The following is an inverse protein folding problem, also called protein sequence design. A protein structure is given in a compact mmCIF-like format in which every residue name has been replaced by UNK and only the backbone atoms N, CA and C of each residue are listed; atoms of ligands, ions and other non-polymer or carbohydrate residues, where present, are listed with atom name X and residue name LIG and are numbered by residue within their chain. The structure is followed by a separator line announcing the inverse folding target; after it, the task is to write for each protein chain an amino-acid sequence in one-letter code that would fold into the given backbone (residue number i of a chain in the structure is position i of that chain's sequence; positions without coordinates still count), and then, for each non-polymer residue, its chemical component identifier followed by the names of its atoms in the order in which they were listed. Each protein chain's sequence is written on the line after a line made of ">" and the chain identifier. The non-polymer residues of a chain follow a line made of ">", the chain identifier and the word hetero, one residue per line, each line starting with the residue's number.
data_IF_097687934879
#
_entry.id   IF_097687934879
#
_cell.length_a   1.000
_cell.length_b   1.000
_cell.length_c   1.000
_cell.angle_alpha   90.00
_cell.angle_beta   90.00
_cell.angle_gamma   90.00
#
_symmetry.space_group_name_H-M   'P 1'
#
loop_
_entity.id
_entity.type
_entity.pdbx_description
1 polymer ?
#
# COMPACT_ATOMS: atom_id res chain seq x y z
N UNK A 1 -0.10 15.89 -12.15
CA UNK A 1 -0.02 14.92 -10.49
C UNK A 1 1.37 14.53 -10.06
N UNK A 2 1.04 15.25 -8.94
CA UNK A 2 2.64 14.84 -7.94
C UNK A 2 2.94 13.22 -7.70
N UNK A 3 4.03 13.23 -8.78
CA UNK A 3 4.94 12.07 -8.58
C UNK A 3 5.19 11.53 -7.18
N UNK A 4 4.74 10.78 -6.17
CA UNK A 4 4.21 10.08 -5.33
C UNK A 4 6.63 9.79 -4.77
N UNK A 5 7.04 10.71 -4.11
CA UNK A 5 8.41 10.04 -3.98
C UNK A 5 8.21 8.67 -2.87
N UNK A 6 8.57 7.71 -2.65
CA UNK A 6 9.03 6.98 -1.82
C UNK A 6 8.80 7.33 -0.21
N UNK A 7 9.48 8.22 -0.02
CA UNK A 7 9.21 9.14 1.51
C UNK A 7 7.82 9.55 1.60
N UNK A 8 7.42 10.35 0.39
CA UNK A 8 5.74 10.43 0.49
C UNK A 8 4.83 9.32 0.85
N UNK A 9 5.41 8.17 0.10
CA UNK A 9 4.66 7.05 0.52
C UNK A 9 4.87 6.26 1.33
N UNK A 10 6.25 6.59 2.14
CA UNK A 10 6.21 5.77 3.78
C UNK A 10 5.52 6.10 4.48
N UNK A 11 5.46 7.68 4.80
CA UNK A 11 4.66 8.58 5.89
C UNK A 11 3.22 7.95 6.04
N UNK A 12 2.89 7.83 4.87
CA UNK A 12 0.89 7.72 4.70
C UNK A 12 1.13 6.19 5.20
N UNK A 13 1.81 5.27 4.41
CA UNK A 13 1.84 3.75 5.20
C UNK A 13 1.54 3.82 6.41
N UNK A 14 3.07 4.41 7.26
CA UNK A 14 3.22 4.36 8.65
C UNK A 14 1.98 5.38 9.10
N UNK A 15 1.60 6.19 9.05
CA UNK A 15 0.73 6.74 9.75
C UNK A 15 -0.89 5.79 9.62
N UNK A 16 -1.06 5.12 8.48
CA UNK A 16 -2.20 4.30 8.61
C UNK A 16 -1.93 2.90 9.29
N UNK A 17 -0.30 2.58 9.44
CA UNK A 17 -0.49 1.19 10.21
C UNK A 17 -0.49 1.69 11.67
N UNK A 18 -0.02 2.51 11.86
CA UNK A 18 -0.27 3.03 13.43
C UNK A 18 -1.51 3.33 13.50
N UNK A 19 -2.85 3.47 13.51
CA UNK A 19 -3.91 3.71 13.41
C UNK A 19 -4.55 2.21 13.58
N UNK A 20 -3.36 1.22 13.26
CA UNK A 20 -4.18 -0.10 13.39
C UNK A 20 -4.76 -0.95 12.08
N UNK A 21 -5.03 0.55 11.12
CA UNK A 21 -6.10 -0.26 9.83
C UNK A 21 -4.96 -0.77 8.65
N UNK A 22 -5.26 -1.83 8.29
CA UNK A 22 -4.44 -2.62 7.15
C UNK A 22 -5.06 -1.49 5.55
N UNK A 23 -4.05 -1.59 4.81
CA UNK A 23 -4.61 -1.07 3.47
C UNK A 23 -5.15 -1.95 2.47
N UNK A 24 -6.21 -1.51 2.04
CA UNK A 24 -6.66 -2.21 0.38
C UNK A 24 -5.84 -2.00 -0.28
N UNK A 25 -5.13 -2.96 -0.91
CA UNK A 25 -4.63 -3.16 -2.39
C UNK A 25 -5.08 -4.45 -3.34
N UNK A 26 -4.79 -4.09 -4.80
CA UNK A 26 -5.05 -5.29 -5.43
C UNK A 26 -3.76 -5.69 -5.67
N UNK A 27 -3.22 -6.98 -5.55
CA UNK A 27 -2.46 -7.70 -5.97
C UNK A 27 -2.68 -8.79 -6.70
N UNK A 28 -1.76 -8.86 -8.39
CA UNK A 28 -2.24 -9.72 -8.93
C UNK A 28 -2.07 -11.34 -8.75
N UNK A 29 -1.39 -11.67 -7.63
CA UNK A 29 -1.81 -13.44 -7.47
C UNK A 29 -2.55 -13.45 -5.80
N UNK A 30 -3.06 -12.49 -5.01
CA UNK A 30 -3.83 -12.53 -3.95
C UNK A 30 -4.87 -11.89 -3.83
N UNK A 31 -5.02 -11.43 -5.23
CA UNK A 31 -6.64 -10.57 -5.51
C UNK A 31 -6.71 -9.30 -4.61
N UNK A 32 -7.53 -8.75 -4.68
CA UNK A 32 -8.14 -7.18 -3.49
C UNK A 32 -8.40 -7.75 -2.12
N UNK A 33 -7.60 -7.24 -1.17
CA UNK A 33 -7.60 -7.12 0.38
C UNK A 33 -7.02 -6.58 0.74
N UNK A 34 -7.23 -6.43 2.20
CA UNK A 34 -6.28 -5.22 3.23
C UNK A 34 -5.11 -6.49 3.42
N UNK A 35 -4.11 -5.03 3.30
CA UNK A 35 -2.68 -5.87 3.28
C UNK A 35 -1.44 -4.74 4.58
N UNK A 36 -0.76 -5.36 5.18
CA UNK A 36 -0.03 -4.45 5.70
C UNK A 36 0.86 -4.26 4.51
N UNK A 37 1.31 -2.94 4.53
CA UNK A 37 2.03 -2.53 3.39
C UNK A 37 3.84 -1.43 3.60
N UNK A 38 4.51 -1.57 3.11
CA UNK A 38 5.64 -0.75 3.90
C UNK A 38 6.85 -0.37 2.33
N UNK A 39 7.46 0.70 3.05
CA UNK A 39 8.34 0.94 1.82
C UNK A 39 9.69 0.03 2.57
N UNK A 40 9.99 -0.52 1.14
CA UNK A 40 11.79 -0.87 1.16
C UNK A 40 12.37 -0.33 0.13
N UNK A 41 13.46 0.32 0.64
CA UNK A 41 14.43 1.42 -0.04
C UNK A 41 13.40 1.94 -1.35
N UNK A 42 13.49 1.78 -2.27
CA UNK A 42 12.87 2.82 -3.35
C UNK A 42 11.57 1.70 -4.19
N UNK A 43 11.21 0.03 -3.54
CA UNK A 43 9.77 -0.27 -3.67
C UNK A 43 9.19 -0.16 -2.86
N UNK A 44 7.89 -0.71 -2.70
CA UNK A 44 6.62 -0.67 -1.95
C UNK A 44 6.55 -2.26 -2.31
N UNK A 45 6.20 -2.32 -0.69
CA UNK A 45 5.68 -4.20 -0.34
C UNK A 45 4.39 -4.29 -0.12
N UNK A 46 4.01 -5.34 -0.35
CA UNK A 46 2.50 -5.77 0.55
C UNK A 46 2.73 -6.90 1.52
N UNK A 47 2.42 -7.14 2.37
CA UNK A 47 2.53 -8.61 3.31
C UNK A 47 1.20 -9.67 2.91
N UNK A 48 1.72 -10.78 2.47
CA UNK A 48 0.36 -11.53 2.19
C UNK A 48 0.06 -12.57 3.31
N UNK A 49 1.03 -12.10 4.57
CA UNK A 49 0.60 -13.55 5.72
C UNK A 49 1.95 -14.08 5.99
N UNK A 50 3.10 -14.11 5.07
CA UNK A 50 3.84 -14.97 5.18
C UNK A 50 4.93 -14.49 4.83
N UNK A 51 4.81 -13.41 4.11
CA UNK A 51 6.27 -13.06 3.16
C UNK A 51 6.09 -11.46 2.62
N UNK A 52 6.78 -10.69 2.38
CA UNK A 52 6.77 -9.49 2.22
C UNK A 52 6.94 -9.45 0.51
N UNK A 53 5.99 -9.02 -0.45
CA UNK A 53 5.82 -8.93 -2.23
C UNK A 53 6.19 -7.64 -2.64
N UNK A 54 6.58 -7.46 -3.28
CA UNK A 54 6.72 -5.99 -4.06
C UNK A 54 5.93 -6.09 -4.94
N UNK A 55 4.80 -4.68 -4.98
CA UNK A 55 3.68 -4.39 -5.73
C UNK A 55 4.34 -3.45 -7.23
N UNK A 56 3.52 -3.88 -8.15
CA UNK A 56 3.76 -3.33 -9.11
C UNK A 56 3.76 -1.75 -8.98
N UNK A 57 4.39 -0.75 -10.27
CA UNK A 57 4.38 0.57 -10.11
C UNK A 57 2.47 0.77 -10.70
N UNK A 58 2.13 1.63 -10.66
CA UNK A 58 0.48 2.34 -10.44
C UNK A 58 -0.51 1.41 -9.54
N UNK A 59 0.01 0.47 -8.67
CA UNK A 59 -0.64 0.05 -7.43
C UNK A 59 -1.45 1.06 -6.58
N UNK A 60 -2.94 0.58 -6.55
CA UNK A 60 -3.73 1.68 -5.66
C UNK A 60 -3.97 1.23 -4.72
N UNK A 61 -3.86 2.28 -3.27
CA UNK A 61 -3.62 2.17 -1.95
C UNK A 61 -4.60 2.90 -1.79
N UNK A 62 -5.99 1.96 -1.06
CA UNK A 62 -7.43 2.46 -0.97
C UNK A 62 -7.46 1.75 1.05
N UNK A 63 -8.29 3.65 1.22
CA UNK A 63 -8.19 3.42 3.09
C UNK A 63 -9.90 2.52 3.14
N UNK A 64 -10.16 1.61 2.90
CA UNK A 64 -11.51 0.89 2.74
C UNK A 64 -12.01 0.38 1.56
N UNK A 65 -11.76 -0.79 1.07
CA UNK A 65 -12.04 -1.60 0.18
C UNK A 65 -12.51 -0.97 -0.84
N UNK A 66 -12.08 0.54 -1.46
CA UNK A 66 -12.81 1.20 -2.37
C UNK A 66 -13.41 2.36 -1.87
N UNK A 67 -14.17 2.26 -0.83
CA UNK A 67 -15.12 3.30 -0.26
C UNK A 67 -14.76 4.15 0.26
N UNK A 68 -13.97 4.27 0.65
CA UNK A 68 -13.21 5.76 1.37
C UNK A 68 -12.46 6.19 0.74
N UNK A 69 -12.18 6.05 -0.85
CA UNK A 69 -10.72 6.57 -1.80
C UNK A 69 -9.66 6.03 -2.02
N UNK A 70 -8.78 6.52 -2.76
CA UNK A 70 -7.45 5.98 -2.91
C UNK A 70 -6.70 6.95 -1.85
N UNK A 71 -5.46 6.50 -0.91
CA UNK A 71 -4.44 7.20 -0.11
C UNK A 71 -3.61 7.41 -1.13
N UNK A 72 -2.91 6.94 -1.80
CA UNK A 72 -2.19 7.25 -2.87
C UNK A 72 -1.81 5.88 -3.96
N UNK A 73 -1.33 6.41 -5.05
CA UNK A 73 -1.06 5.69 -6.56
C UNK A 73 0.69 5.13 -6.65
N UNK A 74 1.32 3.88 -6.27
CA UNK A 74 2.61 3.95 -6.14
C UNK A 74 3.33 4.00 -7.82
#
# INVERSE_FOLDING_TARGET
>A
MATLTAVIARKKIEDHLMKGAGIYAYHPKLGGRYFDARVSGETLEVWDGYSWFEVPRDTKFNNGNGSAGDLFTY
#
